data_IF_795243768475
#
_entry.id   IF_795243768475
#
_cell.length_a   1.000
_cell.length_b   1.000
_cell.length_c   1.000
_cell.angle_alpha   90.00
_cell.angle_beta   90.00
_cell.angle_gamma   90.00
#
_symmetry.space_group_name_H-M   'P 1'
#
loop_
_entity.id
_entity.type
_entity.pdbx_description
1 polymer ?
#
# COMPACT_ATOMS: atom_id res chain seq x y z
N UNK A 1 -2.27 4.89 -19.76
CA UNK A 1 -1.94 4.40 -19.02
C UNK A 1 -0.78 3.15 -19.57
N UNK A 2 0.06 3.43 -19.03
CA UNK A 2 1.19 1.80 -19.14
C UNK A 2 1.65 0.92 -17.71
N UNK A 3 0.98 -0.24 -17.69
CA UNK A 3 1.43 -1.15 -16.75
C UNK A 3 2.66 -1.48 -16.36
N UNK A 4 3.12 -1.34 -15.16
CA UNK A 4 4.14 -1.91 -14.89
C UNK A 4 4.92 -3.15 -15.97
N UNK A 5 4.10 -3.96 -15.64
CA UNK A 5 4.55 -5.28 -16.07
C UNK A 5 4.77 -5.80 -17.16
N UNK A 6 4.25 -4.26 -18.63
CA UNK A 6 4.88 -4.03 -19.25
C UNK A 6 5.73 -3.43 -19.88
N UNK A 7 6.80 -2.91 -19.03
CA UNK A 7 7.95 -2.27 -19.17
C UNK A 7 9.06 -3.05 -18.39
N UNK A 8 8.76 -3.97 -16.79
CA UNK A 8 9.36 -4.91 -16.18
C UNK A 8 9.03 -6.05 -16.34
N UNK A 9 9.49 -7.15 -17.13
CA UNK A 9 9.28 -8.61 -17.62
C UNK A 9 9.93 -9.41 -16.42
N UNK A 10 10.61 -8.81 -15.52
CA UNK A 10 10.97 -9.68 -14.87
C UNK A 10 12.10 -9.16 -13.55
N UNK A 11 12.07 -10.10 -12.73
CA UNK A 11 13.08 -9.51 -11.31
C UNK A 11 11.74 -9.11 -10.69
N UNK A 12 10.62 -9.32 -10.75
CA UNK A 12 9.57 -8.89 -9.58
C UNK A 12 9.64 -7.26 -8.71
N UNK A 13 9.03 -7.29 -7.91
CA UNK A 13 9.26 -6.06 -7.05
C UNK A 13 9.82 -4.86 -6.92
N UNK A 14 10.85 -6.20 -6.71
CA UNK A 14 12.52 -5.28 -6.74
C UNK A 14 12.78 -4.43 -8.25
N UNK A 15 12.67 -5.12 -8.91
CA UNK A 15 13.08 -4.63 -10.37
C UNK A 15 12.34 -3.35 -10.73
N UNK A 16 11.23 -3.77 -10.50
CA UNK A 16 10.03 -2.36 -10.59
C UNK A 16 10.89 -1.00 -9.80
N UNK A 17 10.95 -1.30 -8.38
CA UNK A 17 11.69 -0.41 -7.38
C UNK A 17 12.47 0.36 -8.52
N UNK A 18 13.61 -0.25 -8.93
CA UNK A 18 14.99 -0.02 -9.69
C UNK A 18 14.25 0.73 -10.70
N UNK A 19 13.14 0.04 -11.44
CA UNK A 19 12.89 1.18 -12.97
C UNK A 19 12.27 2.44 -12.74
N UNK A 20 11.69 2.27 -11.51
CA UNK A 20 11.09 3.85 -10.80
C UNK A 20 11.94 4.50 -10.39
N UNK A 21 13.22 3.87 -9.56
CA UNK A 21 14.22 5.24 -9.20
C UNK A 21 14.73 5.38 -10.69
N UNK A 22 14.86 4.49 -11.85
CA UNK A 22 15.43 4.83 -12.90
C UNK A 22 14.91 6.09 -14.12
N UNK A 23 13.96 6.41 -13.47
CA UNK A 23 12.63 7.74 -13.97
C UNK A 23 12.74 8.50 -13.42
N UNK A 24 13.53 8.58 -12.08
CA UNK A 24 13.33 9.91 -11.00
C UNK A 24 13.07 9.85 -9.62
N UNK A 25 12.64 10.36 -8.88
CA UNK A 25 12.52 10.99 -7.32
C UNK A 25 11.10 10.78 -7.23
N UNK A 26 10.01 11.45 -8.56
CA UNK A 26 8.85 11.07 -8.37
C UNK A 26 8.25 9.87 -8.51
N UNK A 27 8.63 9.00 -9.18
CA UNK A 27 8.87 7.78 -9.79
C UNK A 27 8.52 6.93 -8.45
N UNK A 28 9.81 7.25 -7.72
CA UNK A 28 9.66 6.13 -6.67
C UNK A 28 8.90 6.28 -5.52
N UNK A 29 9.02 7.82 -5.22
CA UNK A 29 8.20 8.41 -3.95
C UNK A 29 6.64 7.78 -4.52
N UNK A 30 6.36 8.00 -5.80
CA UNK A 30 4.97 7.39 -6.17
C UNK A 30 4.89 5.97 -5.74
N UNK A 31 5.68 4.76 -6.47
CA UNK A 31 5.85 3.63 -5.93
C UNK A 31 5.77 3.54 -4.30
N UNK A 32 6.49 3.85 -4.09
CA UNK A 32 6.69 4.29 -2.17
C UNK A 32 5.39 4.31 -1.42
N UNK A 33 4.90 5.24 -1.73
CA UNK A 33 4.04 6.04 -1.28
C UNK A 33 2.96 4.82 -1.49
N UNK A 34 2.37 4.42 -2.30
CA UNK A 34 1.73 3.19 -3.09
C UNK A 34 1.82 2.21 -2.34
N UNK A 35 3.00 1.26 -2.11
CA UNK A 35 3.09 0.10 -1.78
C UNK A 35 2.70 0.72 0.56
N UNK A 36 3.03 1.64 0.53
CA UNK A 36 2.98 1.75 2.56
C UNK A 36 1.38 1.79 2.49
N UNK A 37 1.23 2.28 1.27
CA UNK A 37 -0.82 2.86 1.32
C UNK A 37 -1.05 1.18 1.04
N UNK A 38 -0.75 0.15 0.76
CA UNK A 38 -1.65 -1.33 0.49
C UNK A 38 -0.82 -1.74 1.51
N UNK A 39 -0.14 -1.60 2.36
CA UNK A 39 0.31 -2.10 3.73
C UNK A 39 -1.19 -2.01 4.67
N UNK A 40 -1.21 -0.30 4.48
CA UNK A 40 -2.21 0.25 5.77
C UNK A 40 -3.48 -0.31 5.75
N UNK A 41 -4.22 -0.85 4.56
CA UNK A 41 -5.73 -1.05 4.08
C UNK A 41 -5.75 -2.69 3.52
N UNK A 42 -4.64 -3.13 3.43
CA UNK A 42 -4.35 -4.32 3.12
C UNK A 42 -4.86 -5.27 2.08
N UNK A 43 -4.41 -4.21 0.60
CA UNK A 43 -4.25 -4.39 -0.46
C UNK A 43 -3.66 -5.98 -0.99
N UNK A 44 -4.13 -6.54 -1.10
CA UNK A 44 -4.01 -8.34 -1.57
C UNK A 44 -3.26 -7.77 -3.08
N UNK A 45 -4.10 -7.63 -3.75
CA UNK A 45 -4.34 -7.75 -5.51
C UNK A 45 -3.52 -6.41 -6.05
N UNK A 46 -2.00 -6.28 -5.59
CA UNK A 46 -1.64 -5.00 -5.96
C UNK A 46 -0.58 -5.60 -7.20
N UNK A 47 -1.26 -6.47 -8.11
CA UNK A 47 -0.31 -7.11 -8.99
C UNK A 47 0.27 -5.92 -10.04
N UNK A 48 1.57 -6.92 -10.38
CA UNK A 48 1.82 -5.88 -12.13
C UNK A 48 1.00 -5.05 -13.05
N UNK A 49 -0.04 -4.69 -13.30
CA UNK A 49 -1.15 -4.51 -14.17
C UNK A 49 -1.51 -3.41 -13.71
N UNK A 50 -1.79 -3.05 -12.08
CA UNK A 50 -2.58 -2.52 -11.23
C UNK A 50 -1.91 -1.18 -10.58
N UNK A 51 -0.64 -0.90 -11.33
CA UNK A 51 0.43 0.20 -11.17
C UNK A 51 1.26 0.65 -12.31
N UNK A 52 1.82 1.43 -12.58
CA UNK A 52 2.53 1.61 -13.21
C UNK A 52 2.41 3.38 -13.89
N UNK A 53 2.43 3.57 -15.24
CA UNK A 53 3.23 5.47 -15.40
C UNK A 53 2.30 5.79 -16.63
N UNK A 54 2.00 7.14 -16.73
CA UNK A 54 1.44 7.86 -18.01
C UNK A 54 2.16 8.21 -19.14
N UNK A 55 1.50 8.29 -20.24
CA UNK A 55 2.28 8.26 -21.25
C UNK A 55 1.52 9.00 -22.56
N UNK A 56 2.20 10.09 -23.27
CA UNK A 56 1.55 10.68 -23.94
C UNK A 56 1.18 9.83 -25.26
N UNK A 57 -0.17 10.17 -25.86
CA UNK A 57 -0.30 9.37 -26.83
C UNK A 57 0.19 9.44 -28.26
N UNK A 58 0.41 11.01 -28.46
CA UNK A 58 0.81 11.53 -29.47
C UNK A 58 2.41 11.62 -29.30
N UNK A 59 2.96 12.07 -28.51
CA UNK A 59 5.16 12.16 -28.88
C UNK A 59 5.07 10.90 -28.00
N UNK A 60 4.32 10.13 -27.58
CA UNK A 60 5.21 8.97 -26.92
C UNK A 60 6.60 9.26 -25.53
N UNK A 61 5.88 10.20 -25.18
CA UNK A 61 6.51 10.50 -23.51
C UNK A 61 5.77 10.05 -22.36
N UNK A 62 6.89 9.97 -21.74
CA UNK A 62 6.36 9.66 -20.07
C UNK A 62 5.73 10.88 -19.69
N UNK A 63 4.52 10.57 -19.11
CA UNK A 63 4.39 12.27 -18.39
C UNK A 63 4.39 11.94 -17.14
N UNK A 64 4.62 10.78 -16.08
CA UNK A 64 4.56 10.97 -14.43
C UNK A 64 4.28 9.73 -14.44
N UNK A 65 3.75 9.27 -13.06
CA UNK A 65 3.34 7.76 -12.61
C UNK A 65 2.40 7.97 -13.20
N UNK A 66 1.37 6.86 -12.59
CA UNK A 66 0.13 6.71 -12.77
C UNK A 66 -0.80 6.89 -11.39
N UNK A 67 -1.58 7.50 -11.21
CA UNK A 67 -2.64 7.96 -9.74
C UNK A 67 -2.76 6.40 -9.02
N UNK A 68 -2.31 6.41 -8.06
CA UNK A 68 -3.16 4.92 -8.04
C UNK A 68 -4.60 4.85 -7.70
N UNK A 69 -5.30 3.52 -8.04
CA UNK A 69 -6.58 2.93 -8.66
C UNK A 69 -6.29 1.21 -7.76
N UNK A 70 -7.74 0.82 -9.02
CA UNK A 70 -7.68 -0.25 -8.77
C UNK A 70 -7.58 -1.03 -6.87
N UNK A 71 -8.21 -0.66 -5.63
CA UNK A 71 -8.26 -0.76 -4.76
C UNK A 71 -9.19 -1.82 -3.80
N UNK A 72 -9.99 -2.47 -4.71
CA UNK A 72 -11.41 -3.08 -4.93
C UNK A 72 -11.30 -4.45 -4.04
N UNK A 73 -10.73 -4.88 -3.97
CA UNK A 73 -10.39 -6.22 -3.34
C UNK A 73 -9.26 -5.63 -1.87
N UNK A 74 -9.02 -4.52 -0.93
CA UNK A 74 -8.85 -4.17 -0.08
C UNK A 74 -9.71 -4.11 0.56
N UNK A 75 -9.26 -3.59 2.44
CA UNK A 75 -10.28 -3.33 3.26
C UNK A 75 -11.62 -4.63 3.75
N UNK A 76 -10.57 -5.63 3.81
CA UNK A 76 -11.33 -6.86 3.81
C UNK A 76 -12.62 -7.40 3.15
N UNK A 77 -12.92 -6.90 1.95
CA UNK A 77 -13.53 -6.98 1.05
C UNK A 77 -14.42 -8.25 0.69
N UNK A 78 -14.00 -9.36 0.91
CA UNK A 78 -14.19 -10.62 1.17
C UNK A 78 -14.80 -11.25 2.24
N UNK A 79 -14.67 -10.26 3.46
CA UNK A 79 -14.94 -10.73 4.62
C UNK A 79 -16.47 -11.03 5.14
N UNK A 80 -17.10 -12.05 5.73
CA UNK A 80 -18.14 -12.41 6.32
C UNK A 80 -18.16 -11.48 7.96
N UNK A 81 -19.47 -11.77 8.07
CA UNK A 81 -19.66 -10.74 9.62
C UNK A 81 -18.72 -11.83 10.39
N UNK A 82 -18.57 -13.10 10.50
CA UNK A 82 -18.20 -13.67 11.68
C UNK A 82 -16.08 -13.38 11.75
N UNK A 83 -15.79 -13.25 10.24
CA UNK A 83 -14.47 -12.63 9.93
C UNK A 83 -14.38 -11.12 10.61
N UNK A 84 -15.39 -10.00 10.52
CA UNK A 84 -15.12 -9.14 10.99
C UNK A 84 -15.72 -9.25 12.57
N UNK A 85 -16.08 -9.81 13.10
CA UNK A 85 -16.42 -10.19 14.89
C UNK A 85 -14.82 -10.33 15.36
N UNK A 86 -13.92 -11.15 14.55
CA UNK A 86 -12.81 -11.10 14.84
C UNK A 86 -11.56 -10.78 13.51
N UNK A 87 -11.61 -9.35 13.22
CA UNK A 87 -10.75 -9.26 12.38
C UNK A 87 -9.36 -9.56 12.74
N UNK A 88 -9.05 -9.07 13.80
CA UNK A 88 -7.36 -9.44 14.02
C UNK A 88 -7.42 -10.76 13.66
N UNK A 89 -8.04 -11.79 13.75
CA UNK A 89 -7.63 -13.04 13.49
C UNK A 89 -7.50 -13.23 11.89
N UNK A 90 -8.67 -12.70 11.49
CA UNK A 90 -8.88 -12.70 9.63
C UNK A 90 -7.52 -11.93 9.16
N UNK A 91 -7.19 -11.19 9.30
CA UNK A 91 -6.05 -10.12 9.09
C UNK A 91 -4.67 -10.77 8.95
N UNK A 92 -4.23 -12.12 9.96
CA UNK A 92 -3.50 -12.60 9.62
C UNK A 92 -2.98 -13.54 8.82
N UNK A 93 -4.40 -13.49 8.01
CA UNK A 93 -4.18 -14.43 6.78
C UNK A 93 -3.98 -13.46 5.71
N UNK A 94 -4.02 -12.03 5.40
CA UNK A 94 -4.01 -11.79 4.22
C UNK A 94 -2.67 -11.54 3.87
N UNK A 95 -1.82 -11.87 2.82
CA UNK A 95 -0.49 -11.70 2.37
C UNK A 95 -1.09 -10.34 1.08
N UNK A 96 0.20 -9.28 0.70
CA UNK A 96 0.14 -8.66 -0.88
C UNK A 96 0.49 -9.89 -1.80
N UNK A 97 0.21 -9.67 -2.80
CA UNK A 97 0.41 -10.58 -4.41
C UNK A 97 1.56 -11.01 -4.48
N UNK A 98 3.26 -10.42 -3.80
CA UNK A 98 4.30 -10.68 -3.99
C UNK A 98 4.96 -11.97 -3.37
N UNK A 99 4.82 -12.93 -3.68
CA UNK A 99 4.87 -14.39 -3.46
C UNK A 99 6.09 -14.07 -2.20
N UNK A 100 5.91 -14.82 -1.11
CA UNK A 100 6.90 -14.73 0.18
C UNK A 100 7.57 -13.84 0.67
N UNK A 101 6.63 -12.59 0.32
CA UNK A 101 6.99 -11.38 1.33
C UNK A 101 5.89 -10.87 1.78
N UNK A 102 6.19 -10.04 2.95
CA UNK A 102 5.16 -9.52 3.52
C UNK A 102 5.10 -8.12 3.69
N UNK A 103 3.66 -7.46 3.89
CA UNK A 103 3.44 -5.53 3.90
C UNK A 103 4.39 -5.38 4.89
N UNK A 104 4.50 -5.85 6.34
CA UNK A 104 5.97 -4.99 7.17
C UNK A 104 7.53 -5.36 5.88
N UNK A 105 7.68 -6.01 5.72
CA UNK A 105 8.49 -6.38 4.76
C UNK A 105 9.16 -5.74 3.90
N UNK A 106 8.19 -5.14 2.95
CA UNK A 106 8.35 -4.13 2.16
C UNK A 106 8.32 -2.75 2.62
N UNK A 107 7.34 -2.60 3.55
CA UNK A 107 7.42 -1.03 4.26
C UNK A 107 8.87 -0.75 4.67
N UNK A 108 9.45 -1.97 5.19
CA UNK A 108 10.97 -1.89 6.10
C UNK A 108 11.90 -1.32 5.41
N UNK A 109 11.31 -1.50 3.81
CA UNK A 109 12.45 -1.70 2.51
C UNK A 109 12.20 0.07 1.89
N UNK A 110 10.94 0.47 1.87
CA UNK A 110 10.41 0.95 0.97
C UNK A 110 9.89 2.42 2.04
N UNK A 111 9.86 2.49 3.33
CA UNK A 111 9.75 3.86 4.16
C UNK A 111 10.95 4.64 4.26
N UNK A 112 10.46 5.81 3.76
CA UNK A 112 11.68 6.57 4.55
C UNK A 112 10.61 7.66 5.15
N UNK A 113 11.10 9.51 5.12
CA UNK A 113 10.41 10.29 5.80
C UNK A 113 8.93 10.86 5.52
N UNK A 114 8.90 10.75 3.85
CA UNK A 114 7.68 11.18 3.47
C UNK A 114 6.23 10.23 4.01
N UNK A 115 6.95 8.67 3.47
CA UNK A 115 5.89 7.83 4.05
C UNK A 115 5.39 7.93 5.68
N UNK A 116 6.49 7.95 6.92
CA UNK A 116 5.92 8.17 7.99
C UNK A 116 4.97 9.41 8.28
N UNK A 117 5.56 10.81 7.60
CA UNK A 117 4.88 11.81 7.85
C UNK A 117 3.55 11.62 7.34
N UNK A 118 2.94 10.71 6.13
CA UNK A 118 1.87 10.24 5.71
C UNK A 118 1.27 9.38 6.95
N UNK A 119 1.59 8.57 7.03
CA UNK A 119 1.52 7.41 8.38
C UNK A 119 0.64 7.96 9.40
N UNK A 120 1.39 8.81 9.96
CA UNK A 120 0.95 9.99 10.98
C UNK A 120 -0.42 10.82 11.21
N UNK A 121 -0.65 11.16 9.46
CA UNK A 121 -1.63 11.86 9.40
C UNK A 121 -2.87 11.00 9.11
N UNK A 122 -3.02 9.67 9.10
CA UNK A 122 -3.58 8.30 9.37
C UNK A 122 -4.04 8.14 10.85
N UNK A 123 -3.35 8.63 11.58
CA UNK A 123 -3.69 8.42 12.71
C UNK A 123 -5.14 9.30 13.48
N UNK A 124 -6.07 8.42 13.86
CA UNK A 124 -7.35 8.71 14.05
C UNK A 124 -8.34 9.09 12.78
N UNK A 125 -7.68 8.06 11.89
CA UNK A 125 -8.34 8.05 10.81
C UNK A 125 -9.68 7.30 11.31
N UNK A 126 -11.05 7.82 10.30
CA UNK A 126 -12.36 7.46 10.55
C UNK A 126 -12.77 7.49 9.12
N UNK A 127 -14.06 6.67 8.89
CA UNK A 127 -14.70 7.03 7.55
C UNK A 127 -15.57 8.21 7.49
N UNK A 128 -15.67 8.60 6.76
CA UNK A 128 -16.96 9.39 6.24
C UNK A 128 -17.74 8.59 5.77
N UNK A 129 -18.96 8.24 6.85
CA UNK A 129 -20.19 7.69 6.72
C UNK A 129 -21.04 8.87 5.53
N UNK A 130 -21.63 7.54 3.88
CA UNK A 130 -21.90 7.89 3.62
C UNK A 130 -24.13 8.43 3.42
N UNK A 131 -24.35 8.99 3.04
CA UNK A 131 -25.85 9.50 3.42
C UNK A 131 -26.59 8.00 3.50
N UNK A 132 -26.49 7.07 1.96
CA UNK A 132 -27.32 6.42 1.78
C UNK A 132 -26.64 4.38 1.56
N UNK A 133 -25.31 4.64 1.53
CA UNK A 133 -24.42 3.51 0.69
C UNK A 133 -23.12 3.03 2.15
N UNK A 134 -23.36 2.32 2.74
CA UNK A 134 -22.34 2.06 4.24
C UNK A 134 -22.49 0.90 4.39
N UNK A 135 -21.37 0.19 4.52
CA UNK A 135 -20.98 -0.72 5.56
C UNK A 135 -21.83 -0.77 6.87
N UNK A 136 -22.26 -1.65 7.29
CA UNK A 136 -23.03 -1.81 9.00
C UNK A 136 -21.37 -0.76 9.88
N UNK A 137 -22.04 -0.72 10.80
CA UNK A 137 -21.10 0.41 11.49
C UNK A 137 -20.04 -0.71 12.05
N UNK A 138 -20.16 -1.23 12.90
CA UNK A 138 -19.58 -3.02 13.41
C UNK A 138 -18.37 -3.12 12.39
N UNK A 139 -18.64 -3.49 11.22
CA UNK A 139 -17.85 -3.23 9.83
C UNK A 139 -16.72 -2.17 9.85
N UNK A 140 -17.13 -0.99 9.90
CA UNK A 140 -16.60 0.02 9.85
C UNK A 140 -15.69 0.01 10.41
N UNK A 141 -16.06 0.29 12.05
CA UNK A 141 -16.08 0.40 13.59
C UNK A 141 -14.33 -0.85 13.95
N UNK A 142 -14.76 -1.69 12.99
CA UNK A 142 -13.54 -3.11 12.94
C UNK A 142 -12.41 -2.65 11.89
N UNK A 143 -12.90 -2.46 10.91
CA UNK A 143 -12.17 -1.67 9.88
C UNK A 143 -11.09 -0.79 10.09
N UNK A 144 -11.73 0.59 11.08
CA UNK A 144 -11.16 1.50 11.64
C UNK A 144 -10.19 1.20 12.42
N UNK A 145 -10.26 0.49 13.52
CA UNK A 145 -9.51 -0.29 14.21
C UNK A 145 -8.23 -0.71 13.57
N UNK A 146 -8.94 -1.57 13.09
CA UNK A 146 -7.15 -2.36 11.99
C UNK A 146 -6.34 -1.48 11.88
N UNK A 147 -7.07 -0.34 10.97
CA UNK A 147 -6.18 0.95 10.56
C UNK A 147 -5.18 1.64 11.81
N UNK A 148 -5.56 1.64 12.18
CA UNK A 148 -5.19 2.51 13.61
C UNK A 148 -4.22 1.29 14.16
N UNK A 149 -4.33 0.29 14.30
CA UNK A 149 -3.33 -0.79 14.78
C UNK A 149 -2.16 -1.01 13.69
N UNK A 150 -2.45 -0.85 12.23
CA UNK A 150 -1.46 -0.86 11.01
C UNK A 150 -1.02 0.47 11.16
N UNK A 151 -1.61 1.31 11.24
CA UNK A 151 -0.62 2.85 11.31
C UNK A 151 0.41 2.92 12.42
N UNK A 152 0.11 2.18 13.71
CA UNK A 152 0.90 2.28 15.05
C UNK A 152 1.70 1.30 14.29
N UNK A 153 1.77 0.31 13.77
CA UNK A 153 3.17 -1.19 14.16
C UNK A 153 3.90 -0.60 12.92
N UNK A 154 3.40 -0.10 11.85
CA UNK A 154 4.11 0.51 10.68
C UNK A 154 5.36 1.57 10.99
N UNK A 155 4.97 2.14 11.94
CA UNK A 155 5.55 3.22 12.84
C UNK A 155 6.58 2.90 13.69
N UNK A 156 6.23 1.86 14.40
CA UNK A 156 7.33 1.32 15.18
C UNK A 156 8.41 0.76 14.29
N UNK A 157 7.76 -0.19 13.12
CA UNK A 157 8.96 -0.96 12.07
C UNK A 157 9.97 0.49 11.36
N UNK A 158 9.62 1.24 11.32
CA UNK A 158 10.51 2.62 10.74
C UNK A 158 11.78 3.19 11.72
N UNK A 159 10.80 3.12 12.85
CA UNK A 159 11.97 3.45 14.26
C UNK A 159 12.95 2.36 14.48
N UNK A 160 12.80 1.01 14.66
CA UNK A 160 13.58 0.23 14.57
C UNK A 160 14.67 0.43 13.69
N UNK A 161 14.36 0.35 12.10
CA UNK A 161 15.01 0.30 11.33
C UNK A 161 16.14 1.72 11.19
N UNK A 162 16.03 2.91 12.01
CA UNK A 162 17.04 4.04 11.88
C UNK A 162 17.63 4.02 13.17
N UNK A 163 17.31 3.30 14.14
CA UNK A 163 18.17 2.60 15.34
C UNK A 163 19.32 1.63 15.35
N UNK A 164 19.06 0.57 14.45
CA UNK A 164 19.92 -0.20 13.39
C UNK A 164 20.91 0.52 12.58
N UNK A 165 20.51 1.37 11.97
CA UNK A 165 21.36 1.94 11.14
C UNK A 165 22.18 3.41 11.53
N UNK A 166 21.80 3.43 12.98
CA UNK A 166 22.80 4.51 13.79
C UNK A 166 23.55 3.64 14.76
N UNK A 167 23.82 2.16 14.51
CA UNK A 167 24.92 1.65 15.48
C UNK A 167 25.86 1.11 14.99
N UNK A 168 25.62 0.41 13.40
CA UNK A 168 26.49 0.61 12.58
C UNK A 168 27.18 1.34 11.35
#
# INVERSE_FOLDING_TARGET
FVPIGRLVLSGGLQACLDYCAGLGEDFSEAVCRMLVFDAVIYNEDRHFGNFGILRNNRSGEIIGPAPIFDNGLALFNYAIAEDIADLAKYAKTRSPVYGGVTFERICSEVMGVIQVQQLQKLMGFKFTRHPSINWPEERLEAIEKHIQDRVSWLLEISRHKDAKLREG
#
